data_IF_530828794217
#
_entry.id   IF_530828794217
#
_cell.length_a   1.000
_cell.length_b   1.000
_cell.length_c   1.000
_cell.angle_alpha   90.00
_cell.angle_beta   90.00
_cell.angle_gamma   90.00
#
_symmetry.space_group_name_H-M   'P 1'
#
loop_
_entity.id
_entity.type
_entity.pdbx_description
1 polymer ?
#
# COMPACT_ATOMS: atom_id res chain seq x y z
N UNK A 1 22.94 9.68 -22.18
CA UNK A 1 22.23 8.58 -21.58
C UNK A 1 21.09 8.70 -22.16
N UNK A 2 20.35 7.53 -22.97
CA UNK A 2 19.03 7.70 -23.25
C UNK A 2 18.31 7.05 -22.41
N UNK A 3 16.89 8.19 -21.73
CA UNK A 3 15.97 7.34 -21.18
C UNK A 3 15.49 7.02 -22.07
N UNK A 4 15.16 5.51 -22.26
CA UNK A 4 14.07 4.78 -22.99
C UNK A 4 13.25 5.06 -21.97
N UNK A 5 11.46 5.46 -22.46
CA UNK A 5 10.54 5.71 -21.61
C UNK A 5 10.40 4.02 -21.69
N UNK A 6 10.22 3.75 -20.02
CA UNK A 6 9.76 2.36 -19.28
C UNK A 6 8.08 2.82 -19.79
N UNK A 7 8.29 1.56 -20.50
CA UNK A 7 6.31 1.41 -20.60
C UNK A 7 6.32 0.46 -19.05
N UNK A 8 4.90 1.40 -18.62
CA UNK A 8 4.45 0.96 -17.40
C UNK A 8 3.86 -0.82 -17.53
N UNK A 9 4.62 -1.43 -16.56
CA UNK A 9 4.00 -2.94 -17.01
C UNK A 9 2.91 -2.90 -15.72
N UNK A 10 1.86 -2.27 -16.10
CA UNK A 10 0.39 -2.75 -15.67
C UNK A 10 -0.53 -3.93 -16.21
N UNK A 11 -0.75 -4.15 -15.08
CA UNK A 11 -1.58 -5.70 -14.71
C UNK A 11 -2.70 -5.47 -13.66
N UNK A 12 -3.58 -6.49 -14.49
CA UNK A 12 -4.81 -6.32 -13.62
C UNK A 12 -3.98 -7.45 -12.39
N UNK A 13 -4.32 -6.91 -10.89
CA UNK A 13 -4.32 -7.49 -9.89
C UNK A 13 -5.03 -7.52 -9.30
N UNK A 14 -5.32 -8.93 -8.14
CA UNK A 14 -6.01 -9.01 -6.62
C UNK A 14 -5.06 -8.89 -5.51
N UNK A 15 -3.50 -8.85 -5.87
CA UNK A 15 -2.55 -8.74 -5.05
C UNK A 15 -1.68 -8.00 -5.43
N UNK A 16 -1.31 -6.84 -4.03
CA UNK A 16 -0.62 -5.82 -4.16
C UNK A 16 0.62 -6.21 -2.77
N UNK A 17 2.34 -5.85 -3.06
CA UNK A 17 3.28 -5.61 -2.71
C UNK A 17 3.48 -3.75 -2.28
N UNK A 18 3.41 -3.58 -1.24
CA UNK A 18 3.56 -1.95 -0.97
C UNK A 18 4.59 -1.63 0.31
N UNK A 19 5.24 -0.38 -0.26
CA UNK A 19 5.73 0.46 0.93
C UNK A 19 5.06 1.43 1.47
N UNK A 20 4.34 1.20 2.67
CA UNK A 20 3.73 2.65 2.88
C UNK A 20 3.89 3.18 4.29
N UNK A 21 4.11 4.88 3.92
CA UNK A 21 4.36 5.74 4.74
C UNK A 21 3.14 6.11 5.53
N UNK A 22 2.87 6.51 6.79
CA UNK A 22 1.80 7.26 7.64
C UNK A 22 2.19 8.63 7.50
N UNK A 23 0.53 9.31 6.83
CA UNK A 23 0.35 10.32 6.41
C UNK A 23 0.77 11.28 7.49
N UNK A 24 0.36 11.27 8.57
CA UNK A 24 0.13 11.52 9.57
C UNK A 24 1.29 10.96 10.68
N UNK A 25 2.50 11.52 10.62
CA UNK A 25 3.24 11.11 11.92
C UNK A 25 2.76 10.38 13.46
N UNK A 26 2.40 11.46 13.88
CA UNK A 26 1.38 11.48 15.19
C UNK A 26 0.45 10.39 14.85
N UNK A 27 0.11 9.58 14.13
CA UNK A 27 -0.71 8.86 13.87
C UNK A 27 0.02 6.96 13.88
N UNK A 28 1.62 7.61 13.42
CA UNK A 28 2.24 6.42 13.29
C UNK A 28 2.08 4.93 14.14
N UNK A 29 1.99 5.20 15.46
CA UNK A 29 1.87 3.99 16.27
C UNK A 29 0.04 3.32 16.68
N UNK A 30 -0.62 4.37 15.90
CA UNK A 30 -2.21 3.90 15.83
C UNK A 30 -2.56 3.27 14.40
N UNK A 31 -1.90 3.80 13.46
CA UNK A 31 -1.34 3.29 12.24
C UNK A 31 -0.98 1.58 12.53
N UNK A 32 0.08 1.35 12.98
CA UNK A 32 0.82 0.24 13.65
C UNK A 32 0.01 -0.93 14.59
N UNK A 33 -0.58 -0.28 15.72
CA UNK A 33 -1.87 -1.13 16.03
C UNK A 33 -2.90 -1.44 15.53
N UNK A 34 -3.21 -0.52 14.42
CA UNK A 34 -4.75 -1.13 13.89
C UNK A 34 -4.50 -1.98 12.06
N UNK A 35 -3.42 -1.26 11.76
CA UNK A 35 -3.13 -2.38 10.39
C UNK A 35 -2.73 -3.30 10.75
N UNK A 36 -3.27 -4.19 11.11
CA UNK A 36 -3.14 -5.65 11.24
C UNK A 36 -3.11 -6.69 10.38
N UNK A 37 -2.55 -7.93 9.92
CA UNK A 37 -3.16 -8.71 9.04
C UNK A 37 -4.62 -9.15 9.49
N UNK A 38 -5.28 -9.46 8.50
CA UNK A 38 -6.74 -9.49 8.75
C UNK A 38 -8.16 -8.78 8.51
N UNK A 39 -7.26 -7.10 9.21
CA UNK A 39 -8.38 -6.03 8.67
C UNK A 39 -8.47 -5.39 7.61
N UNK A 40 -9.48 -4.86 7.25
CA UNK A 40 -10.18 -4.59 6.11
C UNK A 40 -9.60 -2.98 6.30
N UNK A 41 -9.36 -2.61 4.64
CA UNK A 41 -8.93 -0.67 4.82
C UNK A 41 -9.60 -0.42 3.10
N UNK A 42 -9.78 0.71 3.04
CA UNK A 42 -10.40 1.27 1.94
C UNK A 42 -9.01 1.59 1.04
N UNK A 43 -8.86 1.24 -0.28
CA UNK A 43 -7.52 1.79 -0.73
C UNK A 43 -7.89 2.48 -2.31
N UNK A 44 -7.44 3.51 -2.48
CA UNK A 44 -7.69 4.54 -3.62
C UNK A 44 -6.39 4.19 -4.83
N UNK A 45 -6.40 4.12 -5.67
CA UNK A 45 -5.56 3.11 -6.90
C UNK A 45 -6.36 4.30 -8.20
N UNK A 46 -5.59 5.31 -8.42
CA UNK A 46 -6.21 6.09 -9.85
C UNK A 46 -7.59 6.41 -9.41
N UNK A 47 -8.58 6.28 -9.80
CA UNK A 47 -9.93 6.29 -9.65
C UNK A 47 -10.22 5.17 -9.61
N UNK A 48 -9.92 4.23 -9.18
CA UNK A 48 -10.14 2.53 -8.29
C UNK A 48 -10.27 3.42 -6.95
N UNK A 49 -11.50 2.95 -6.35
CA UNK A 49 -11.72 2.65 -5.03
C UNK A 49 -12.24 1.07 -4.82
N UNK A 50 -11.71 0.89 -3.23
CA UNK A 50 -11.67 -0.69 -3.18
C UNK A 50 -11.44 -0.92 -1.81
N UNK A 51 -12.13 -1.93 -1.35
CA UNK A 51 -11.32 -2.76 -0.36
C UNK A 51 -10.17 -3.43 -0.63
N UNK A 52 -9.32 -3.62 0.53
CA UNK A 52 -8.33 -4.24 0.51
C UNK A 52 -7.84 -4.90 2.29
N UNK A 53 -8.24 -6.96 2.02
CA UNK A 53 -7.54 -6.91 3.44
C UNK A 53 -5.96 -6.95 3.54
N UNK A 54 -5.50 -6.61 4.42
CA UNK A 54 -4.03 -6.84 5.01
C UNK A 54 -3.73 -8.11 4.98
N UNK A 55 -3.35 -8.80 4.56
CA UNK A 55 -2.45 -10.17 4.36
C UNK A 55 -1.19 -10.25 5.05
N UNK A 56 -0.30 -9.76 5.23
CA UNK A 56 1.17 -9.37 6.20
C UNK A 56 1.48 -7.82 6.21
N UNK A 57 1.74 -7.85 7.26
CA UNK A 57 2.99 -6.17 7.58
C UNK A 57 4.07 -7.06 7.82
N UNK A 58 5.36 -7.07 6.66
CA UNK A 58 6.53 -7.14 7.44
C UNK A 58 7.90 -5.95 7.36
N UNK A 59 8.28 -5.67 8.80
CA UNK A 59 9.08 -4.73 8.88
C UNK A 59 10.63 -4.67 7.98
N UNK A 60 11.25 -3.25 7.76
CA UNK A 60 11.99 -3.47 6.64
C UNK A 60 13.02 -3.84 7.44
N UNK A 61 13.71 -4.53 8.48
CA UNK A 61 14.36 -5.11 9.00
C UNK A 61 14.96 -3.61 10.26
N UNK A 62 16.29 -3.25 9.34
CA UNK A 62 16.47 -2.46 10.65
C UNK A 62 16.09 -0.79 10.56
N UNK A 63 15.20 -0.65 9.64
CA UNK A 63 14.34 0.62 9.39
C UNK A 63 13.07 0.68 10.84
N UNK A 64 13.05 2.19 11.12
CA UNK A 64 11.55 2.31 12.03
C UNK A 64 10.43 2.36 10.96
N UNK A 65 9.46 1.15 11.53
CA UNK A 65 8.12 0.68 11.00
C UNK A 65 7.47 2.00 10.68
N UNK A 66 7.54 2.79 12.09
CA UNK A 66 6.92 4.45 12.26
C UNK A 66 7.13 5.28 10.69
N UNK A 67 8.02 5.08 10.09
CA UNK A 67 8.59 5.73 8.74
C UNK A 67 8.09 5.01 7.89
N UNK A 68 8.11 3.79 7.73
CA UNK A 68 7.88 2.85 6.57
C UNK A 68 7.97 1.67 6.63
N UNK A 69 6.48 0.90 6.50
CA UNK A 69 6.58 -0.52 6.69
C UNK A 69 6.07 -1.14 5.28
N UNK A 70 6.53 -2.48 5.10
CA UNK A 70 5.81 -3.06 4.22
C UNK A 70 4.39 -3.91 3.95
N UNK A 71 3.64 -3.73 3.18
CA UNK A 71 2.14 -4.36 3.08
C UNK A 71 1.93 -4.98 2.22
N UNK A 72 1.74 -6.72 2.42
CA UNK A 72 0.69 -7.38 1.11
C UNK A 72 -0.87 -7.46 1.32
N UNK A 73 -0.96 -6.65 0.30
CA UNK A 73 -2.97 -6.85 0.59
C UNK A 73 -3.26 -7.57 -0.27
N UNK A 74 -4.42 -8.26 -0.23
CA UNK A 74 -5.54 -8.51 -0.98
C UNK A 74 -6.67 -7.58 -1.61
N UNK A 75 -6.79 -7.23 -2.59
CA UNK A 75 -7.70 -6.00 -2.95
C UNK A 75 -9.28 -7.07 -3.14
N UNK A 76 -9.98 -6.55 -2.69
CA UNK A 76 -11.80 -7.27 -2.96
C UNK A 76 -12.12 -7.42 -4.56
N UNK A 77 -11.65 -7.12 -5.44
CA UNK A 77 -11.21 -7.30 -7.00
C UNK A 77 -10.03 -6.37 -7.59
N UNK A 78 -10.09 -7.20 -8.46
CA UNK A 78 -8.47 -7.00 -9.62
C UNK A 78 -8.80 -5.87 -10.24
N UNK A 79 -7.76 -4.75 -9.77
CA UNK A 79 -7.47 -3.46 -10.67
C UNK A 79 -5.92 -3.66 -11.31
N UNK A 80 -6.09 -2.57 -12.18
CA UNK A 80 -5.14 -1.84 -13.00
C UNK A 80 -4.08 -2.08 -12.33
N UNK A 81 -2.87 -2.40 -12.12
CA UNK A 81 -1.94 -1.68 -11.62
C UNK A 81 -0.46 -2.17 -12.14
N UNK A 82 0.78 -1.37 -11.32
CA UNK A 82 1.96 -0.90 -11.97
C UNK A 82 2.97 -0.60 -10.99
N UNK A 83 4.18 -1.35 -11.00
CA UNK A 83 5.49 -1.15 -10.03
C UNK A 83 5.57 0.27 -9.90
N UNK A 84 6.54 0.50 -8.65
CA UNK A 84 5.69 2.80 -8.42
C UNK A 84 4.75 2.89 -8.83
N UNK A 85 3.73 2.72 -9.11
CA UNK A 85 2.33 3.24 -8.83
C UNK A 85 1.85 4.06 -7.70
N UNK A 86 1.73 4.86 -6.95
CA UNK A 86 1.37 5.73 -5.65
C UNK A 86 -0.59 5.02 -5.78
N UNK A 87 -0.67 5.24 -4.34
CA UNK A 87 -1.89 5.03 -3.81
C UNK A 87 -2.08 5.55 -2.48
N UNK A 88 -3.99 5.69 -1.84
CA UNK A 88 -3.45 5.71 -0.43
C UNK A 88 -4.53 4.57 -0.09
N UNK A 89 -4.20 4.48 1.44
CA UNK A 89 -4.77 3.61 2.24
C UNK A 89 -5.41 4.12 3.26
N UNK A 90 -6.48 4.14 3.56
CA UNK A 90 -7.30 4.48 4.64
C UNK A 90 -8.42 3.85 5.32
N UNK A 91 -7.99 3.93 6.60
CA UNK A 91 -9.13 3.18 7.92
C UNK A 91 -10.68 3.52 7.34
N UNK A 92 -11.37 2.27 8.18
CA UNK A 92 -12.95 2.39 7.40
C UNK A 92 -13.50 3.54 8.19
N UNK A 93 -13.46 3.47 9.81
CA UNK A 93 -13.74 4.13 10.92
C UNK A 93 -12.96 5.66 11.53
N UNK A 94 -12.11 6.09 10.69
CA UNK A 94 -11.33 7.02 11.03
C UNK A 94 -10.53 7.24 9.86
N UNK A 95 -11.49 7.92 8.78
CA UNK A 95 -10.60 8.57 7.75
C UNK A 95 -9.16 9.71 7.89
N UNK A 96 -8.93 9.97 9.27
CA UNK A 96 -7.88 11.09 9.60
C UNK A 96 -6.43 9.79 9.71
N UNK A 97 -7.11 8.14 9.89
CA UNK A 97 -6.10 7.55 9.97
C UNK A 97 -5.47 6.83 8.12
N UNK A 98 -4.76 7.84 8.16
CA UNK A 98 -4.64 7.42 6.26
C UNK A 98 -2.91 7.25 6.42
N UNK A 99 -2.60 6.11 5.01
CA UNK A 99 -1.05 5.90 4.40
C UNK A 99 -1.22 6.30 2.88
N UNK A 100 -0.28 6.57 3.17
CA UNK A 100 0.82 6.77 1.60
C UNK A 100 0.87 5.88 0.99
N UNK A 101 0.69 4.53 0.00
CA UNK A 101 1.63 3.82 -0.47
C UNK A 101 2.40 3.59 -1.66
N UNK A 102 3.41 2.92 -2.20
CA UNK A 102 4.19 2.93 -3.45
C UNK A 102 4.37 1.18 -3.81
N UNK A 103 3.93 0.77 -4.68
CA UNK A 103 3.58 -0.59 -5.29
C UNK A 103 5.59 -1.10 -5.62
N UNK A 104 5.57 -1.65 -4.75
CA UNK A 104 6.73 -2.55 -5.39
C UNK A 104 6.58 -2.95 -6.41
N UNK A 105 8.23 -3.23 -7.07
CA UNK A 105 8.67 -4.21 -8.22
C UNK A 105 7.79 -6.07 -8.20
N UNK A 106 7.21 -6.22 -8.98
CA UNK A 106 6.86 -7.45 -9.27
C UNK A 106 8.38 -8.27 -8.69
N UNK A 107 7.83 -9.66 -7.91
CA UNK A 107 8.43 -10.80 -7.09
C UNK A 107 9.00 -11.15 -8.81
N UNK A 108 10.55 -11.18 -9.12
CA UNK A 108 10.60 -12.23 -10.33
C UNK A 108 10.44 -13.63 -10.02
#
# INVERSE_FOLDING_TARGET
>A
MSHSPRIPDAREVDRIEALVTVNDPAKADTFLLECLPGTTWRVQIRTADVWATIRDRTPLGSFDERVCTCLSLRLARPVPVEPGLRFQIIAEDDESLSASGLVRPWAV
#
